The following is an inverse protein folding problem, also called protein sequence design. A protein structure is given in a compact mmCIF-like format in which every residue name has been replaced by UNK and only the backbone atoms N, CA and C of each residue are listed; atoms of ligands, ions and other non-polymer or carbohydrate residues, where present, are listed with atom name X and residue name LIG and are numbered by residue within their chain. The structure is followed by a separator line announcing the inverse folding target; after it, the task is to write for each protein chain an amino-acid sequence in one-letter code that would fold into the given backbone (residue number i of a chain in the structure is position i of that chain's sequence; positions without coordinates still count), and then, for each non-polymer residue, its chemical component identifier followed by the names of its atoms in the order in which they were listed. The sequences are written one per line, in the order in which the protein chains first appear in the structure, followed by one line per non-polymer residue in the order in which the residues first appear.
data_IF_575909149437
#
_entry.id   IF_575909149437
#
_cell.length_a   1.000
_cell.length_b   1.000
_cell.length_c   1.000
_cell.angle_alpha   90.00
_cell.angle_beta   90.00
_cell.angle_gamma   90.00
#
_symmetry.space_group_name_H-M   'P 1'
#
loop_
_entity.id
_entity.type
_entity.pdbx_description
1 polymer ?
#
# COMPACT_ATOMS: atom_id res chain seq x y z
N UNK A 1 12.92 25.73 25.27
CA UNK A 1 11.82 25.92 23.93
C UNK A 1 10.44 25.11 24.38
N UNK A 2 9.27 25.34 24.22
CA UNK A 2 8.51 24.60 25.12
C UNK A 2 7.68 23.38 23.75
N UNK A 3 7.82 22.58 24.00
CA UNK A 3 7.27 21.53 22.54
C UNK A 3 6.13 21.55 22.75
N UNK A 4 5.24 21.78 21.84
CA UNK A 4 3.97 21.97 21.40
C UNK A 4 3.12 20.33 21.81
N UNK A 5 2.44 20.31 22.94
CA UNK A 5 1.77 18.88 23.11
C UNK A 5 1.17 18.48 22.48
N UNK A 6 0.63 19.25 21.62
CA UNK A 6 -0.47 18.75 20.54
C UNK A 6 0.37 18.01 19.45
N UNK A 7 1.47 18.49 19.31
CA UNK A 7 2.25 18.11 18.28
C UNK A 7 2.97 16.80 18.42
N UNK A 8 3.24 16.69 19.84
CA UNK A 8 3.47 15.06 20.48
C UNK A 8 2.33 14.10 20.45
N UNK A 9 1.35 14.70 20.60
CA UNK A 9 0.03 13.86 20.68
C UNK A 9 -0.62 13.61 19.22
N UNK A 10 -0.44 14.22 18.35
CA UNK A 10 -0.94 14.08 17.06
C UNK A 10 0.48 12.66 16.19
N UNK A 11 1.38 13.14 16.94
CA UNK A 11 2.59 12.22 16.04
C UNK A 11 2.61 10.50 17.04
N UNK A 12 1.74 10.51 18.43
CA UNK A 12 1.60 9.60 19.01
C UNK A 12 0.53 8.87 18.16
N UNK A 13 -0.49 9.67 17.51
CA UNK A 13 -2.15 9.27 16.98
C UNK A 13 -1.83 8.24 15.84
N UNK A 14 -0.91 9.34 14.95
CA UNK A 14 0.05 8.74 13.45
C UNK A 14 0.34 7.24 13.51
N UNK A 15 1.57 7.30 14.95
CA UNK A 15 2.38 5.93 14.93
C UNK A 15 1.22 4.93 14.98
N UNK A 16 0.19 4.99 15.71
CA UNK A 16 -0.78 3.78 15.86
C UNK A 16 -1.51 3.76 14.35
N UNK A 17 -2.21 4.39 13.71
CA UNK A 17 -2.34 4.67 12.52
C UNK A 17 -1.46 4.06 11.07
N UNK A 18 -0.07 4.30 11.68
CA UNK A 18 0.80 3.58 10.84
C UNK A 18 1.09 2.08 10.92
N UNK A 19 0.90 2.33 12.05
CA UNK A 19 0.87 0.44 12.78
C UNK A 19 -0.10 -0.34 12.37
N UNK A 20 -1.06 0.47 12.03
CA UNK A 20 -2.37 -0.53 11.93
C UNK A 20 -1.81 -0.75 10.23
N UNK A 21 -1.41 0.22 9.32
CA UNK A 21 -1.35 0.20 7.86
C UNK A 21 0.32 -0.93 7.50
N UNK A 22 1.29 -1.09 8.28
CA UNK A 22 1.58 -1.89 8.68
C UNK A 22 1.66 -3.41 8.83
N UNK A 23 0.51 -3.68 9.70
CA UNK A 23 0.10 -4.91 9.81
C UNK A 23 -0.78 -5.30 8.95
N UNK A 24 -1.19 -4.95 7.77
CA UNK A 24 -1.99 -5.55 6.78
C UNK A 24 -1.21 -6.40 6.12
N UNK A 25 -1.32 -7.77 6.27
CA UNK A 25 -0.64 -8.69 5.86
C UNK A 25 -0.49 -9.17 3.92
N UNK A 26 0.14 -9.79 3.43
CA UNK A 26 0.35 -9.94 1.93
C UNK A 26 -1.16 -10.27 1.35
N UNK A 27 -1.23 -9.83 0.14
CA UNK A 27 -2.27 -10.34 -0.55
C UNK A 27 -1.90 -11.53 -1.57
N UNK A 28 -1.61 -12.76 -1.29
CA UNK A 28 -1.53 -13.29 -2.10
C UNK A 28 -1.80 -14.56 -3.48
N UNK A 29 -3.18 -14.35 -2.90
CA UNK A 29 -4.49 -14.47 -3.85
C UNK A 29 -4.68 -13.58 -5.33
N UNK A 30 -4.67 -12.46 -4.79
CA UNK A 30 -4.54 -11.55 -5.70
C UNK A 30 -3.53 -11.42 -6.20
N UNK A 31 -2.49 -11.61 -5.74
CA UNK A 31 -0.93 -11.39 -6.86
C UNK A 31 -1.04 -12.37 -8.12
N UNK A 32 -1.66 -14.06 -7.36
CA UNK A 32 -1.80 -15.16 -7.87
C UNK A 32 -3.23 -14.66 -9.02
N UNK A 33 -3.97 -14.56 -8.72
CA UNK A 33 -5.06 -13.83 -10.13
C UNK A 33 -4.55 -12.75 -10.88
N UNK A 34 -4.00 -11.71 -10.54
CA UNK A 34 -3.11 -10.97 -11.21
C UNK A 34 -1.85 -11.49 -12.34
N UNK A 35 -1.43 -12.57 -12.09
CA UNK A 35 -0.21 -13.32 -12.79
C UNK A 35 -1.27 -14.10 -14.15
N UNK A 36 -2.16 -15.10 -13.08
CA UNK A 36 -3.38 -15.87 -14.31
C UNK A 36 -4.36 -14.85 -15.49
N UNK A 37 -4.60 -13.69 -14.77
CA UNK A 37 -5.35 -12.92 -15.81
C UNK A 37 -4.29 -12.70 -17.27
N UNK A 38 -2.95 -12.14 -16.46
CA UNK A 38 -2.16 -11.96 -17.70
C UNK A 38 -1.76 -13.02 -18.80
N UNK A 39 -1.53 -13.97 -18.00
CA UNK A 39 -1.48 -14.82 -18.57
C UNK A 39 -2.62 -15.43 -20.05
N UNK A 40 -3.90 -15.56 -19.13
CA UNK A 40 -5.03 -15.59 -20.29
C UNK A 40 -4.94 -14.37 -20.99
N UNK A 41 -5.23 -13.18 -20.63
CA UNK A 41 -4.79 -12.36 -21.47
C UNK A 41 -4.11 -12.22 -22.70
N UNK A 42 -3.04 -12.96 -22.80
CA UNK A 42 -1.83 -13.25 -23.48
C UNK A 42 -2.20 -14.21 -24.65
N UNK A 43 -2.74 -15.33 -24.22
CA UNK A 43 -3.21 -16.49 -24.57
C UNK A 43 -3.80 -16.47 -25.93
N UNK A 44 -4.86 -15.68 -26.31
CA UNK A 44 -5.71 -15.33 -27.86
C UNK A 44 -6.44 -16.44 -27.11
N UNK A 45 -6.82 -17.14 -26.31
CA UNK A 45 -8.13 -17.96 -26.34
C UNK A 45 -9.07 -17.37 -25.85
N UNK A 46 -9.11 -15.95 -25.14
CA UNK A 46 -9.76 -14.71 -25.07
C UNK A 46 -11.13 -14.60 -26.04
N UNK A 47 -10.49 -14.18 -26.98
CA UNK A 47 -10.56 -13.48 -28.59
C UNK A 47 -11.43 -14.72 -29.62
N UNK A 48 -10.71 -16.01 -29.53
CA UNK A 48 -11.63 -17.44 -29.81
C UNK A 48 -13.35 -17.41 -29.39
N UNK A 49 -13.48 -16.50 -27.34
CA UNK A 49 -14.05 -17.04 -27.10
C UNK A 49 -15.08 -15.83 -27.42
N UNK A 50 -15.05 -14.95 -27.24
CA UNK A 50 -15.51 -13.84 -27.51
C UNK A 50 -14.72 -12.31 -27.75
N UNK A 51 -14.62 -11.76 -28.89
CA UNK A 51 -13.27 -10.46 -29.18
C UNK A 51 -13.87 -9.21 -28.00
N UNK A 52 -15.11 -9.52 -27.27
CA UNK A 52 -15.15 -8.22 -25.75
C UNK A 52 -14.88 -8.92 -24.69
N UNK A 53 -14.29 -10.28 -24.39
CA UNK A 53 -13.75 -10.25 -23.45
C UNK A 53 -11.70 -10.28 -23.31
N UNK A 54 -11.12 -10.12 -24.26
CA UNK A 54 -9.71 -9.71 -24.49
C UNK A 54 -10.33 -7.96 -23.95
N UNK A 55 -10.67 -6.79 -24.15
CA UNK A 55 -10.81 -5.88 -23.62
C UNK A 55 -11.08 -5.78 -22.24
N UNK A 56 -12.14 -6.49 -21.85
CA UNK A 56 -12.64 -6.48 -20.48
C UNK A 56 -11.58 -7.10 -19.39
N UNK A 57 -10.89 -8.08 -20.07
CA UNK A 57 -9.64 -8.77 -19.45
C UNK A 57 -9.03 -8.00 -18.87
N UNK A 58 -7.87 -7.04 -20.31
CA UNK A 58 -7.34 -6.36 -20.27
C UNK A 58 -7.16 -5.23 -19.25
N UNK A 59 -8.53 -4.58 -18.88
CA UNK A 59 -9.38 -3.51 -18.07
C UNK A 59 -8.89 -4.37 -16.34
N UNK A 60 -9.68 -5.23 -16.35
CA UNK A 60 -9.11 -5.95 -15.31
C UNK A 60 -7.75 -6.28 -14.81
N UNK A 61 -7.05 -6.47 -15.67
CA UNK A 61 -5.60 -6.76 -15.04
C UNK A 61 -4.69 -5.50 -14.98
N UNK A 62 -5.17 -4.28 -15.53
CA UNK A 62 -4.81 -3.07 -15.50
C UNK A 62 -4.84 -2.87 -14.36
N UNK A 63 -6.39 -2.86 -13.46
CA UNK A 63 -7.12 -2.39 -11.96
C UNK A 63 -6.23 -3.09 -11.22
N UNK A 64 -6.13 -4.55 -11.13
CA UNK A 64 -5.53 -5.33 -10.10
C UNK A 64 -4.13 -5.37 -10.03
N UNK A 65 -3.58 -4.88 -11.30
CA UNK A 65 -2.43 -4.46 -11.09
C UNK A 65 -1.95 -2.89 -10.42
N UNK A 66 -2.62 -2.06 -10.44
CA UNK A 66 -2.96 -0.79 -9.66
C UNK A 66 -2.92 -0.73 -9.04
N UNK A 67 -4.35 -1.70 -7.86
CA UNK A 67 -4.45 -2.45 -6.68
C UNK A 67 -3.17 -2.70 -5.95
N UNK A 68 -2.27 -3.60 -6.76
CA UNK A 68 -1.64 -3.95 -5.85
C UNK A 68 -0.14 -3.20 -5.87
N UNK A 69 -0.27 -2.54 -6.76
CA UNK A 69 0.76 -1.44 -6.89
C UNK A 69 1.05 -0.56 -6.29
N UNK A 70 -0.21 0.04 -5.73
CA UNK A 70 -1.05 1.30 -4.61
C UNK A 70 -0.86 0.18 -3.12
N UNK A 71 -1.59 -0.83 -3.19
CA UNK A 71 -0.98 -1.72 -1.65
C UNK A 71 0.08 -1.89 -1.47
N UNK A 72 1.49 -2.22 -2.05
CA UNK A 72 2.90 -2.23 -1.68
C UNK A 72 3.15 -0.93 -1.23
N UNK A 73 2.73 0.29 -2.19
CA UNK A 73 3.23 1.67 -1.99
C UNK A 73 3.15 1.92 -0.38
N UNK A 74 1.29 2.01 -0.18
CA UNK A 74 1.31 2.23 0.83
C UNK A 74 2.13 1.58 1.89
N UNK A 75 2.09 0.71 1.93
CA UNK A 75 2.88 -0.47 3.15
C UNK A 75 4.39 -0.01 3.53
N UNK A 76 4.92 0.21 2.30
CA UNK A 76 6.19 0.91 2.42
C UNK A 76 6.49 1.96 2.96
N UNK A 77 5.52 3.21 2.63
CA UNK A 77 5.04 4.33 2.71
C UNK A 77 4.83 4.32 4.36
N UNK A 78 4.07 3.78 5.17
CA UNK A 78 3.55 3.74 6.11
C UNK A 78 5.21 2.80 7.14
N UNK A 79 5.55 1.80 6.67
CA UNK A 79 7.42 1.42 7.42
C UNK A 79 7.91 3.43 7.49
N UNK A 80 8.55 4.01 6.12
CA UNK A 80 9.34 4.91 5.92
C UNK A 80 8.37 6.03 7.28
N UNK A 81 7.73 6.47 7.06
CA UNK A 81 7.00 7.57 8.02
C UNK A 81 6.91 7.18 9.53
N UNK A 82 6.99 6.20 9.85
CA UNK A 82 7.07 5.68 11.20
C UNK A 82 8.53 5.67 11.85
N UNK A 83 9.15 5.51 10.86
CA UNK A 83 11.00 5.47 11.00
C UNK A 83 10.75 6.98 11.79
N UNK A 84 10.44 8.37 10.46
CA UNK A 84 11.11 9.40 10.47
C UNK A 84 10.19 9.90 11.63
N UNK A 85 8.63 9.54 12.12
CA UNK A 85 8.03 9.90 13.27
C UNK A 85 8.55 10.01 14.06
N UNK A 86 9.13 8.47 14.87
CA UNK A 86 9.99 8.03 15.83
C UNK A 86 10.95 8.71 15.71
N UNK A 87 12.17 9.07 15.51
CA UNK A 87 13.05 10.14 14.82
C UNK A 87 12.39 11.27 15.66
N UNK A 88 11.76 11.87 14.79
CA UNK A 88 11.15 13.04 15.08
C UNK A 88 11.07 13.15 16.59
N UNK A 89 9.97 12.36 17.08
CA UNK A 89 9.77 12.29 18.78
C UNK A 89 10.72 12.63 20.20
N UNK A 90 11.96 11.30 19.36
CA UNK A 90 12.91 10.73 19.65
C UNK A 90 13.76 12.40 20.26
N UNK A 91 13.79 13.24 19.19
CA UNK A 91 14.64 14.50 19.14
C UNK A 91 13.61 15.46 19.86
N UNK A 92 12.30 15.88 19.71
CA UNK A 92 10.92 16.44 20.67
C UNK A 92 11.40 16.23 21.88
N UNK A 93 11.48 14.93 22.07
CA UNK A 93 11.83 14.28 23.94
C UNK A 93 13.10 14.84 24.18
N UNK A 94 14.20 15.17 23.80
CA UNK A 94 15.56 15.64 24.29
C UNK A 94 15.64 16.72 24.15
N UNK A 95 14.87 17.43 23.39
CA UNK A 95 14.82 18.90 23.27
C UNK A 95 14.18 19.50 24.48
N UNK A 96 12.89 18.77 25.42
CA UNK A 96 12.30 19.07 26.28
C UNK A 96 12.93 19.06 27.92
N UNK A 97 13.79 18.35 27.69
CA UNK A 97 14.89 18.18 28.78
C UNK A 97 15.87 19.07 28.87
#
# INVERSE_FOLDING_TARGET
MMVDKQVISLIENSLVELDTLKKLGELPATQQLSIELKKLNASGELEAMNPLLTTYVASIVKNVGFLLGTYNSVHTHAENRTGELQELMAQLSKAAK
#
